data_IF_383392112870
#
_entry.id   IF_383392112870
#
_cell.length_a   1.000
_cell.length_b   1.000
_cell.length_c   1.000
_cell.angle_alpha   90.00
_cell.angle_beta   90.00
_cell.angle_gamma   90.00
#
_symmetry.space_group_name_H-M   'P 1'
#
loop_
_entity.id
_entity.type
_entity.pdbx_description
1 polymer ?
#
# COMPACT_ATOMS: atom_id res chain seq x y z
N UNK A 1 16.27 26.27 8.55
CA UNK A 1 16.50 25.89 7.05
C UNK A 1 15.35 25.05 6.54
N UNK A 2 14.66 25.89 5.38
CA UNK A 2 13.29 25.59 4.83
C UNK A 2 14.08 24.71 3.73
N UNK A 3 14.34 23.34 3.89
CA UNK A 3 14.72 22.75 2.57
C UNK A 3 13.99 23.08 1.66
N UNK A 4 13.86 23.69 0.79
CA UNK A 4 13.50 24.16 -0.56
C UNK A 4 13.58 22.81 -1.62
N UNK A 5 13.83 21.53 -1.59
CA UNK A 5 13.66 20.46 -2.18
C UNK A 5 13.30 21.03 -3.84
N UNK A 6 14.38 21.52 -4.40
CA UNK A 6 14.00 21.58 -6.12
C UNK A 6 13.47 20.13 -6.52
N UNK A 7 12.08 20.54 -6.72
CA UNK A 7 11.15 19.70 -7.29
C UNK A 7 11.25 19.11 -8.26
N UNK A 8 12.72 17.96 -8.74
CA UNK A 8 12.68 17.90 -9.81
C UNK A 8 11.83 16.82 -10.42
N UNK A 9 11.22 16.83 -11.63
CA UNK A 9 10.08 16.12 -11.76
C UNK A 9 10.37 14.70 -11.89
N UNK A 10 11.53 14.09 -11.96
CA UNK A 10 12.05 12.55 -11.64
C UNK A 10 11.24 12.43 -10.56
N UNK A 11 11.93 12.75 -9.15
CA UNK A 11 11.12 12.80 -8.00
C UNK A 11 9.56 12.73 -7.84
N UNK A 12 8.87 13.72 -8.36
CA UNK A 12 7.70 14.00 -8.68
C UNK A 12 6.68 12.40 -9.69
N UNK A 13 7.45 12.06 -10.43
CA UNK A 13 7.65 10.73 -11.11
C UNK A 13 7.19 9.58 -10.12
N UNK A 14 8.25 9.25 -9.89
CA UNK A 14 8.75 8.39 -8.68
C UNK A 14 8.07 7.92 -7.80
N UNK A 15 7.93 9.50 -6.92
CA UNK A 15 6.25 9.40 -6.38
C UNK A 15 4.87 8.78 -6.86
N UNK A 16 4.78 9.26 -7.79
CA UNK A 16 3.38 8.99 -8.20
C UNK A 16 3.26 7.47 -8.76
N UNK A 17 4.79 7.06 -8.73
CA UNK A 17 4.91 5.08 -9.31
C UNK A 17 4.70 4.40 -7.98
N UNK A 18 5.35 5.36 -6.93
CA UNK A 18 5.45 4.33 -6.04
C UNK A 18 3.65 4.10 -5.42
N UNK A 19 3.20 5.45 -4.92
CA UNK A 19 1.47 5.57 -4.70
C UNK A 19 0.50 4.90 -5.42
N UNK A 20 1.02 4.87 -6.97
CA UNK A 20 0.00 3.65 -7.54
C UNK A 20 0.57 2.44 -7.59
N UNK A 21 1.56 2.00 -7.52
CA UNK A 21 1.81 0.64 -6.80
C UNK A 21 1.41 -0.02 -5.62
N UNK A 22 1.50 1.11 -4.43
CA UNK A 22 0.96 1.46 -2.69
C UNK A 22 -0.59 1.00 -2.83
N UNK A 23 -1.03 1.68 -4.00
CA UNK A 23 -2.96 1.59 -3.77
C UNK A 23 -3.10 0.44 -4.71
N UNK A 24 -2.51 0.13 -5.37
CA UNK A 24 -3.42 -1.59 -6.28
C UNK A 24 -2.65 -2.41 -5.48
N UNK A 25 -1.60 -2.11 -4.54
CA UNK A 25 -1.90 -3.69 -3.34
C UNK A 25 -2.29 -3.33 -2.50
N UNK A 26 -3.21 -2.43 -1.70
CA UNK A 26 -4.06 -2.24 -0.92
C UNK A 26 -5.37 -2.56 -1.46
N UNK A 27 -5.76 -2.39 -2.58
CA UNK A 27 -7.35 -2.84 -3.27
C UNK A 27 -7.14 -4.09 -3.15
N UNK A 28 -5.53 -5.26 -3.98
CA UNK A 28 -5.80 -6.66 -3.60
C UNK A 28 -5.52 -6.75 -2.73
N UNK A 29 -4.76 -6.21 -1.24
CA UNK A 29 -5.47 -6.92 -0.53
C UNK A 29 -6.76 -6.80 0.15
N UNK A 30 -7.05 -5.66 -0.04
CA UNK A 30 -8.90 -5.66 0.27
C UNK A 30 -9.51 -6.57 -0.25
N UNK A 31 -9.49 -6.75 -1.36
CA UNK A 31 -9.97 -8.07 -1.62
C UNK A 31 -10.24 -9.35 -1.55
N UNK A 32 -8.89 -9.71 -0.99
CA UNK A 32 -7.80 -11.00 -0.58
C UNK A 32 -8.74 -11.02 1.14
N UNK A 33 -8.72 -10.07 1.66
CA UNK A 33 -8.94 -9.95 2.73
C UNK A 33 -10.55 -9.89 3.20
N UNK A 34 -10.94 -9.34 1.95
CA UNK A 34 -13.04 -9.56 2.14
C UNK A 34 -12.82 -11.11 1.56
N UNK A 35 -12.77 -11.86 0.55
CA UNK A 35 -12.77 -13.21 0.46
C UNK A 35 -12.33 -13.97 1.30
N UNK A 36 -11.35 -13.79 2.23
CA UNK A 36 -10.92 -14.68 3.41
C UNK A 36 -12.17 -14.72 4.39
N UNK A 37 -12.57 -13.46 4.89
CA UNK A 37 -13.71 -13.06 5.84
C UNK A 37 -14.92 -13.58 5.52
N UNK A 38 -14.93 -13.40 4.11
CA UNK A 38 -16.97 -14.04 3.26
C UNK A 38 -16.55 -15.66 3.71
N UNK A 39 -15.68 -16.24 3.22
CA UNK A 39 -15.32 -17.47 2.96
C UNK A 39 -15.17 -18.16 4.97
N UNK A 40 -14.62 -17.55 6.01
CA UNK A 40 -14.30 -18.31 6.95
C UNK A 40 -15.60 -18.01 8.08
N UNK A 41 -16.49 -16.81 8.03
CA UNK A 41 -17.74 -16.07 8.75
C UNK A 41 -18.56 -16.53 8.50
N UNK A 42 -19.04 -16.13 6.70
CA UNK A 42 -20.35 -16.18 5.96
C UNK A 42 -21.23 -15.43 6.22
N UNK A 43 -21.74 -15.00 5.34
CA UNK A 43 -22.64 -13.63 5.35
C UNK A 43 -23.66 -13.91 6.81
N UNK A 44 -23.85 -14.60 7.35
CA UNK A 44 -24.90 -14.58 8.29
C UNK A 44 -24.08 -14.67 9.85
N UNK A 45 -23.02 -14.65 9.70
CA UNK A 45 -22.35 -14.50 11.73
C UNK A 45 -22.31 -13.06 12.01
N UNK A 46 -22.66 -12.74 13.21
CA UNK A 46 -22.73 -11.59 13.96
C UNK A 46 -21.25 -11.14 14.32
N UNK A 47 -21.44 -10.08 13.72
CA UNK A 47 -19.82 -8.75 13.57
C UNK A 47 -19.79 -8.91 15.35
N UNK A 48 -19.06 -10.13 15.70
CA UNK A 48 -18.36 -9.82 16.97
C UNK A 48 -17.11 -8.60 17.37
N UNK A 49 -17.28 -7.64 18.48
CA UNK A 49 -16.13 -7.11 18.68
C UNK A 49 -14.45 -7.49 18.35
N UNK A 50 -14.36 -8.93 18.40
CA UNK A 50 -13.16 -9.55 17.70
C UNK A 50 -12.83 -9.76 16.93
N UNK A 51 -14.12 -9.69 15.75
CA UNK A 51 -13.85 -10.13 14.55
C UNK A 51 -13.48 -8.45 13.97
N UNK A 52 -14.37 -7.85 14.45
CA UNK A 52 -14.14 -6.00 14.15
C UNK A 52 -12.72 -6.16 14.15
N UNK A 53 -11.98 -6.05 15.57
CA UNK A 53 -10.59 -5.69 15.82
C UNK A 53 -9.40 -6.70 15.36
N UNK A 54 -10.01 -7.93 14.82
CA UNK A 54 -9.29 -8.63 13.62
C UNK A 54 -8.89 -7.88 12.44
N UNK A 55 -10.45 -7.13 11.95
CA UNK A 55 -10.10 -6.98 10.52
C UNK A 55 -9.46 -5.71 10.44
N UNK A 56 -9.60 -4.67 11.60
CA UNK A 56 -9.01 -3.68 11.78
C UNK A 56 -7.19 -3.72 11.91
N UNK A 57 -6.92 -5.33 12.04
CA UNK A 57 -5.24 -5.31 12.57
C UNK A 57 -4.90 -5.65 11.12
N UNK A 58 -5.68 -6.74 10.54
CA UNK A 58 -5.26 -7.20 9.27
C UNK A 58 -5.28 -6.00 8.10
N UNK A 59 -6.15 -5.08 8.50
CA UNK A 59 -5.97 -3.61 7.62
C UNK A 59 -4.62 -2.79 7.51
N UNK A 60 -4.17 -2.53 9.10
CA UNK A 60 -3.35 -1.54 9.69
C UNK A 60 -2.13 -2.63 9.05
N UNK A 61 -2.01 -3.59 8.73
CA UNK A 61 -0.74 -4.61 8.38
C UNK A 61 -0.63 -4.56 6.69
N UNK A 62 -1.92 -4.49 6.15
CA UNK A 62 -2.35 -4.02 4.70
C UNK A 62 -1.16 -3.22 4.28
N UNK A 63 -2.09 -2.00 4.75
CA UNK A 63 -1.27 -0.21 4.90
C UNK A 63 0.10 0.10 4.99
N UNK A 64 0.79 -1.09 6.15
CA UNK A 64 2.07 -1.39 6.20
C UNK A 64 3.09 -2.01 5.17
N UNK A 65 2.49 -2.83 4.38
CA UNK A 65 3.08 -3.53 3.18
C UNK A 65 2.56 -2.60 2.05
N UNK A 66 1.74 -2.09 2.27
CA UNK A 66 1.13 -0.78 0.93
C UNK A 66 2.69 0.13 0.65
N UNK A 67 2.81 0.73 2.08
CA UNK A 67 3.70 1.64 1.85
C UNK A 67 5.45 1.34 2.02
N UNK A 68 5.89 0.13 1.89
CA UNK A 68 7.25 -0.75 1.55
C UNK A 68 7.04 -0.61 0.42
N UNK A 69 5.84 -1.54 -0.20
CA UNK A 69 6.06 -2.11 -1.55
C UNK A 69 5.98 -0.26 -2.48
N UNK A 70 5.13 0.42 -1.76
CA UNK A 70 5.36 1.92 -2.82
C UNK A 70 7.04 2.64 -2.65
N UNK A 71 7.00 2.40 -1.31
CA UNK A 71 8.54 3.08 -0.98
C UNK A 71 9.89 2.42 -2.27
N UNK A 72 9.76 0.65 -2.29
CA UNK A 72 10.71 0.34 -2.82
C UNK A 72 10.54 0.01 -4.45
N UNK A 73 8.95 0.54 -4.85
CA UNK A 73 9.00 0.82 -6.16
C UNK A 73 9.78 2.15 -6.41
N UNK A 74 9.46 3.33 -5.47
CA UNK A 74 9.97 4.75 -5.94
C UNK A 74 11.38 4.76 -5.86
N UNK A 75 12.07 4.00 -5.18
CA UNK A 75 13.80 3.44 -4.77
C UNK A 75 14.22 2.76 -6.45
N UNK A 76 13.22 1.74 -6.82
CA UNK A 76 13.84 1.07 -8.19
C UNK A 76 13.73 2.16 -9.14
N UNK A 77 12.54 3.03 -9.44
CA UNK A 77 12.28 3.34 -10.37
C UNK A 77 13.38 4.43 -10.36
N UNK A 78 14.07 5.37 -9.22
CA UNK A 78 14.99 5.88 -9.57
C UNK A 78 16.34 5.03 -9.80
N UNK A 79 16.52 4.02 -9.21
CA UNK A 79 17.84 3.36 -9.54
C UNK A 79 18.02 2.96 -11.30
N UNK A 80 16.40 2.74 -11.61
CA UNK A 80 16.79 2.47 -13.06
C UNK A 80 16.86 3.94 -14.08
N UNK A 81 16.67 5.22 -14.12
CA UNK A 81 16.92 6.45 -14.53
C UNK A 81 18.22 7.31 -13.95
N UNK A 82 18.89 6.80 -13.40
CA UNK A 82 20.15 7.27 -12.82
C UNK A 82 20.91 6.58 -13.71
N UNK A 83 20.86 5.03 -13.75
CA UNK A 83 21.59 4.01 -14.78
C UNK A 83 21.38 3.98 -16.15
N UNK A 84 20.46 5.41 -16.58
CA UNK A 84 20.43 5.65 -17.81
C UNK A 84 21.18 6.80 -18.25
N UNK A 85 22.10 7.30 -17.79
CA UNK A 85 22.65 8.99 -18.28
C UNK A 85 24.06 8.59 -17.86
#
# INVERSE_FOLDING_TARGET
MILKKSRNPLDVKASRYGLRRAIGFFIIWSIACDLIFNRTLGWSTVATPYNLARAGVVLAIGVAFGMIVGRRAEARFKATHDSSL
#
